data_IF_381133560569
#
_entry.id   IF_381133560569
#
_cell.length_a   1.000
_cell.length_b   1.000
_cell.length_c   1.000
_cell.angle_alpha   90.00
_cell.angle_beta   90.00
_cell.angle_gamma   90.00
#
_symmetry.space_group_name_H-M   'P 1'
#
loop_
_entity.id
_entity.type
_entity.pdbx_description
1 polymer ?
#
# COMPACT_ATOMS: atom_id res chain seq x y z
N UNK A 1 15.66 -27.45 -5.92
CA UNK A 1 14.69 -27.07 -6.40
C UNK A 1 13.32 -26.95 -5.19
N UNK A 2 13.77 -27.72 -3.85
CA UNK A 2 13.36 -28.07 -2.83
C UNK A 2 13.04 -26.17 -1.68
N UNK A 3 13.95 -25.76 -1.85
CA UNK A 3 14.14 -24.75 -1.24
C UNK A 3 13.74 -23.09 -1.71
N UNK A 4 13.79 -23.15 -3.17
CA UNK A 4 13.29 -21.93 -3.88
C UNK A 4 11.24 -22.02 -3.60
N UNK A 5 10.99 -23.26 -3.86
CA UNK A 5 9.26 -23.45 -3.66
C UNK A 5 9.26 -23.19 -2.17
N UNK A 6 10.27 -22.99 -1.00
CA UNK A 6 9.79 -22.76 0.22
C UNK A 6 9.59 -21.66 0.33
N UNK A 7 10.95 -20.85 -0.35
CA UNK A 7 10.57 -18.99 -0.21
C UNK A 7 9.60 -17.87 -1.03
N UNK A 8 9.24 -19.00 -2.10
CA UNK A 8 7.72 -18.39 -1.97
C UNK A 8 7.11 -18.87 -1.63
N UNK A 9 6.85 -19.60 -1.04
CA UNK A 9 5.75 -19.65 -0.08
C UNK A 9 5.58 -19.00 1.30
N UNK A 10 7.04 -18.82 1.73
CA UNK A 10 7.56 -18.09 2.78
C UNK A 10 7.18 -16.54 2.66
N UNK A 11 7.14 -16.19 1.03
CA UNK A 11 7.10 -14.65 0.87
C UNK A 11 5.35 -14.62 0.36
N UNK A 12 5.04 -15.87 0.07
CA UNK A 12 3.43 -15.83 -0.17
C UNK A 12 2.80 -15.51 1.29
N UNK A 13 2.85 -16.23 2.03
CA UNK A 13 2.76 -16.20 3.73
C UNK A 13 2.93 -14.72 4.01
N UNK A 14 4.09 -14.51 3.89
CA UNK A 14 4.30 -13.25 4.64
C UNK A 14 3.16 -11.78 3.79
N UNK A 15 3.55 -12.08 2.48
CA UNK A 15 2.45 -11.08 1.73
C UNK A 15 0.95 -11.17 2.87
N UNK A 16 0.69 -12.46 2.74
CA UNK A 16 -1.13 -13.04 2.92
C UNK A 16 -0.97 -12.30 4.69
N UNK A 17 0.20 -12.32 5.27
CA UNK A 17 -0.13 -12.15 6.93
C UNK A 17 -0.40 -10.22 6.75
N UNK A 18 0.04 -9.96 6.07
CA UNK A 18 0.91 -8.73 5.98
C UNK A 18 -0.54 -7.96 5.49
N UNK A 19 -1.32 -8.43 4.06
CA UNK A 19 -2.66 -8.02 3.59
C UNK A 19 -3.78 -8.52 4.80
N UNK A 20 -3.76 -9.60 5.22
CA UNK A 20 -4.62 -10.43 6.28
C UNK A 20 -4.59 -9.27 7.76
N UNK A 21 -3.14 -8.90 8.34
CA UNK A 21 -3.23 -7.34 8.97
C UNK A 21 -3.88 -6.07 8.55
N UNK A 22 -3.92 -5.72 7.11
CA UNK A 22 -4.25 -4.58 6.70
C UNK A 22 -5.64 -4.80 6.98
N UNK A 23 -6.30 -5.76 6.54
CA UNK A 23 -7.78 -5.90 6.19
C UNK A 23 -8.40 -6.00 7.84
N UNK A 24 -7.82 -6.74 8.72
CA UNK A 24 -8.64 -6.82 9.99
C UNK A 24 -8.38 -5.57 11.26
N UNK A 25 -6.53 -4.89 10.94
CA UNK A 25 -7.06 -3.35 11.46
C UNK A 25 -8.00 -2.53 10.79
N UNK A 26 -8.66 -3.01 9.43
CA UNK A 26 -9.74 -2.44 8.58
C UNK A 26 -8.60 -1.68 7.82
N UNK A 27 -8.81 -1.70 6.99
CA UNK A 27 -8.48 -0.93 5.82
C UNK A 27 -9.07 -0.07 5.62
N UNK A 28 -9.15 1.57 6.32
CA UNK A 28 -9.76 2.40 6.27
C UNK A 28 -9.87 2.81 4.99
N UNK A 29 -11.33 2.61 4.88
CA UNK A 29 -12.33 2.09 3.52
C UNK A 29 -11.53 3.36 2.39
N UNK A 30 -10.79 2.57 1.30
CA UNK A 30 -10.23 3.23 0.24
C UNK A 30 -11.46 3.61 -0.58
N UNK A 31 -12.83 3.58 -0.05
CA UNK A 31 -14.07 3.86 -0.64
C UNK A 31 -14.25 5.28 -0.48
N UNK A 32 -13.44 6.34 -0.51
CA UNK A 32 -13.39 6.89 -1.36
C UNK A 32 -13.21 7.64 -2.50
N UNK A 33 -13.24 7.67 -3.95
CA UNK A 33 -12.99 8.89 -4.89
C UNK A 33 -12.64 10.02 -4.14
N UNK A 34 -11.25 10.73 -3.89
CA UNK A 34 -11.28 11.61 -3.52
C UNK A 34 -11.39 12.55 -4.10
N UNK A 35 -13.11 13.19 -3.99
CA UNK A 35 -13.51 14.49 -4.44
C UNK A 35 -12.21 15.55 -4.57
N UNK A 36 -10.78 15.65 -5.02
CA UNK A 36 -9.97 16.79 -5.41
C UNK A 36 -11.02 17.63 -6.16
N UNK A 37 -10.23 18.92 -5.34
CA UNK A 37 -10.75 20.26 -6.50
C UNK A 37 -9.91 19.78 -7.74
N UNK A 38 -10.18 20.20 -8.90
CA UNK A 38 -9.43 20.06 -10.34
C UNK A 38 -8.54 20.65 -9.89
N UNK A 39 -7.83 21.70 -9.43
CA UNK A 39 -6.64 22.47 -9.11
C UNK A 39 -6.06 22.17 -7.94
N UNK A 40 -6.50 21.31 -7.05
CA UNK A 40 -5.47 20.12 -6.39
C UNK A 40 -3.44 20.04 -6.89
N UNK A 41 -2.99 20.60 -6.63
CA UNK A 41 -1.53 20.18 -6.85
C UNK A 41 -1.23 18.96 -7.48
N UNK A 42 -0.73 18.54 -8.21
CA UNK A 42 0.34 17.62 -8.79
C UNK A 42 1.79 17.27 -8.14
N UNK A 43 1.83 16.38 -7.18
CA UNK A 43 2.97 16.33 -6.28
C UNK A 43 3.94 15.04 -7.31
N UNK A 44 3.25 14.48 -8.39
CA UNK A 44 4.24 13.69 -8.97
C UNK A 44 3.54 13.25 -10.30
N UNK A 45 4.37 12.83 -11.42
CA UNK A 45 3.44 12.01 -12.72
C UNK A 45 4.74 10.95 -12.95
N UNK A 46 3.28 10.07 -13.28
CA UNK A 46 4.21 8.38 -13.14
C UNK A 46 3.17 8.14 -14.50
N UNK A 47 4.63 7.36 -15.87
CA UNK A 47 4.00 7.44 -17.01
C UNK A 47 2.63 8.46 -17.84
N UNK A 48 2.79 8.97 -17.26
CA UNK A 48 1.81 10.85 -18.08
C UNK A 48 0.58 10.59 -17.31
N UNK A 49 0.25 9.84 -16.45
CA UNK A 49 -0.68 10.14 -14.90
C UNK A 49 -0.38 11.19 -14.40
N UNK A 50 -1.18 12.24 -13.87
CA UNK A 50 -0.62 12.93 -12.45
C UNK A 50 -1.48 12.47 -11.40
N UNK A 51 -0.62 11.98 -10.56
CA UNK A 51 -1.11 11.94 -9.12
C UNK A 51 -0.98 13.38 -8.58
N UNK A 52 -2.14 13.55 -7.73
CA UNK A 52 -2.60 14.71 -7.39
C UNK A 52 -2.47 14.65 -5.18
N UNK A 53 -2.68 15.66 -4.66
CA UNK A 53 -2.34 15.76 -3.86
C UNK A 53 -3.20 15.08 -2.19
N UNK A 54 -4.46 14.85 -3.14
CA UNK A 54 -5.13 13.52 -1.99
C UNK A 54 -4.89 11.99 -2.50
N UNK A 55 -4.32 12.40 -2.95
CA UNK A 55 -4.19 10.75 -3.79
C UNK A 55 -3.01 10.47 -3.16
N UNK A 56 -1.84 11.37 -3.13
CA UNK A 56 -0.48 11.39 -2.99
C UNK A 56 -0.56 11.33 -1.18
N UNK A 57 -1.33 11.96 -0.37
CA UNK A 57 -1.44 12.13 0.99
C UNK A 57 -1.94 10.58 1.39
N UNK A 58 -2.90 9.70 0.76
CA UNK A 58 -3.10 8.54 1.33
C UNK A 58 -1.76 7.66 1.45
N UNK A 59 -1.12 7.36 0.32
CA UNK A 59 0.45 7.17 0.05
C UNK A 59 1.04 7.02 1.44
N UNK A 60 1.34 8.92 1.99
CA UNK A 60 1.94 9.52 2.89
C UNK A 60 1.22 9.23 3.75
N UNK A 61 0.17 8.66 4.18
CA UNK A 61 -0.30 8.28 5.51
C UNK A 61 -0.36 6.95 6.01
N UNK A 62 -0.33 6.09 4.77
CA UNK A 62 0.00 5.01 4.91
C UNK A 62 1.12 4.18 5.21
N UNK A 63 2.24 5.07 4.42
CA UNK A 63 3.84 5.11 4.81
C UNK A 63 4.12 5.55 5.99
N UNK A 64 3.61 6.78 6.70
CA UNK A 64 3.85 7.12 7.85
C UNK A 64 3.28 6.05 9.06
N UNK A 65 2.03 5.32 8.72
CA UNK A 65 1.69 4.31 9.81
C UNK A 65 2.61 3.30 10.06
N UNK A 66 3.06 2.85 9.14
CA UNK A 66 3.96 2.08 8.54
C UNK A 66 5.47 1.83 9.90
N UNK A 67 5.73 3.31 9.34
CA UNK A 67 7.15 3.59 9.62
C UNK A 67 6.67 3.43 10.91
N UNK A 68 5.72 4.21 11.65
CA UNK A 68 6.13 4.41 13.28
C UNK A 68 5.12 2.82 13.87
N UNK A 69 4.48 1.70 13.29
CA UNK A 69 4.23 0.68 13.56
C UNK A 69 6.25 -0.37 13.79
N UNK A 70 6.62 -0.17 12.37
CA UNK A 70 7.89 -0.77 12.24
C UNK A 70 8.59 -0.78 13.28
N UNK A 71 9.67 0.16 13.47
CA UNK A 71 10.12 0.63 14.74
C UNK A 71 9.54 0.68 15.98
N UNK A 72 8.09 0.31 16.60
CA UNK A 72 8.18 0.26 17.83
C UNK A 72 7.31 1.29 18.45
N UNK A 73 7.93 2.38 18.12
CA UNK A 73 7.97 3.78 18.36
C UNK A 73 7.16 4.50 17.92
N UNK A 74 6.05 4.55 17.35
CA UNK A 74 5.25 5.31 16.91
C UNK A 74 5.63 6.73 16.70
N UNK A 75 4.75 7.66 17.18
CA UNK A 75 5.07 9.21 16.74
C UNK A 75 6.23 9.69 17.07
N UNK A 76 7.32 9.18 18.01
CA UNK A 76 8.38 8.87 18.70
C UNK A 76 9.66 8.86 17.05
N UNK A 77 9.04 8.61 16.44
CA UNK A 77 10.49 8.35 15.68
C UNK A 77 10.93 9.58 14.96
N UNK A 78 9.36 10.47 14.67
CA UNK A 78 9.96 11.62 13.99
C UNK A 78 10.83 12.83 14.69
N UNK A 79 10.78 12.47 16.00
CA UNK A 79 12.04 13.64 17.30
C UNK A 79 13.21 12.61 17.00
N UNK A 80 13.35 10.96 16.95
CA UNK A 80 14.23 9.73 17.22
C UNK A 80 14.91 10.12 16.23
N UNK A 81 14.80 9.93 14.95
CA UNK A 81 15.49 10.15 13.88
C UNK A 81 15.67 11.22 13.13
N UNK A 82 16.78 11.69 12.89
CA UNK A 82 16.87 13.35 11.99
C UNK A 82 16.50 13.38 10.78
N UNK A 83 16.60 11.93 10.12
CA UNK A 83 16.44 11.86 8.72
C UNK A 83 14.80 11.30 8.17
N UNK A 84 14.20 11.16 9.11
CA UNK A 84 12.94 10.21 9.23
C UNK A 84 12.07 11.05 8.68
N UNK A 85 11.75 12.46 7.94
CA UNK A 85 10.62 12.96 7.36
C UNK A 85 10.76 12.58 5.98
N UNK A 86 12.35 12.60 5.62
CA UNK A 86 13.21 12.98 4.25
C UNK A 86 12.78 11.35 3.64
N UNK A 87 12.99 10.20 5.08
CA UNK A 87 13.13 8.61 4.23
C UNK A 87 11.26 8.35 4.25
N UNK A 88 10.86 9.22 5.02
CA UNK A 88 9.22 8.83 4.95
C UNK A 88 8.84 10.03 2.93
N UNK A 89 9.30 10.89 3.01
CA UNK A 89 8.87 11.03 1.35
C UNK A 89 9.61 10.48 0.66
N UNK A 90 10.59 10.49 0.70
CA UNK A 90 11.13 8.99 -0.52
C UNK A 90 10.52 7.99 -0.52
N UNK A 91 10.20 6.99 0.52
CA UNK A 91 9.43 5.80 0.82
C UNK A 91 7.89 6.06 -0.17
N UNK A 92 7.64 7.42 0.37
CA UNK A 92 5.96 8.07 -0.34
C UNK A 92 6.03 7.88 -1.51
N UNK A 93 6.94 7.92 -1.89
CA UNK A 93 7.00 8.60 -3.45
C UNK A 93 7.24 7.15 -4.58
N UNK A 94 8.19 6.45 -3.65
CA UNK A 94 8.39 4.83 -4.36
C UNK A 94 6.62 4.12 -3.74
N UNK A 95 6.44 4.03 -3.13
CA UNK A 95 4.93 3.76 -2.98
C UNK A 95 3.92 3.64 -3.68
N UNK A 96 4.04 5.52 -4.10
CA UNK A 96 2.83 5.87 -4.97
C UNK A 96 3.12 5.45 -6.27
N UNK A 97 4.72 5.63 -7.11
CA UNK A 97 4.96 5.48 -8.02
C UNK A 97 4.67 3.45 -8.57
N UNK A 98 5.08 2.72 -7.49
CA UNK A 98 5.10 1.38 -7.66
C UNK A 98 3.49 1.34 -8.28
N UNK A 99 2.54 1.48 -6.99
CA UNK A 99 0.96 1.69 -7.01
C UNK A 99 0.56 1.86 -8.22
N UNK A 100 0.66 2.66 -8.62
CA UNK A 100 0.37 3.65 -10.45
C UNK A 100 0.37 2.67 -10.98
N UNK A 101 2.13 2.17 -11.60
CA UNK A 101 2.55 1.12 -12.31
C UNK A 101 1.91 -0.32 -12.41
N UNK A 102 1.50 -0.83 -11.09
CA UNK A 102 0.76 -1.85 -11.20
C UNK A 102 -0.51 -2.11 -11.41
N UNK A 103 -0.82 -0.60 -10.83
CA UNK A 103 -2.62 -0.22 -11.13
C UNK A 103 -2.64 -0.25 -12.61
N UNK A 104 -1.50 0.10 -13.53
CA UNK A 104 -1.79 0.46 -14.84
C UNK A 104 -1.59 -1.04 -15.27
N UNK A 105 -0.49 -1.32 -14.98
CA UNK A 105 -0.41 -3.28 -15.65
C UNK A 105 -1.52 -3.71 -15.15
N UNK A 106 -2.08 -3.97 -14.17
CA UNK A 106 -3.32 -4.88 -14.07
C UNK A 106 -4.95 -4.29 -14.85
N UNK A 107 -4.71 -2.86 -15.06
CA UNK A 107 -5.89 -2.74 -16.12
C UNK A 107 -5.67 -2.72 -17.78
N UNK A 108 -4.29 -2.43 -17.63
CA UNK A 108 -4.08 -3.67 -19.30
C UNK A 108 -3.65 -5.31 -19.50
N UNK A 109 -3.49 -5.58 -18.58
CA UNK A 109 -3.70 -7.12 -18.43
C UNK A 109 -5.23 -7.99 -18.37
N UNK A 110 -6.52 -6.74 -18.28
CA UNK A 110 -7.53 -6.66 -17.91
C UNK A 110 -7.90 -7.08 -16.48
N UNK A 111 -7.46 -7.41 -15.81
CA UNK A 111 -7.21 -7.90 -14.44
C UNK A 111 -8.10 -7.12 -13.57
N UNK A 112 -9.39 -7.47 -12.31
CA UNK A 112 -9.80 -6.89 -12.23
C UNK A 112 -9.66 -7.56 -10.69
N UNK A 113 -9.92 -6.84 -9.78
CA UNK A 113 -9.49 -7.62 -8.05
C UNK A 113 -11.22 -7.48 -7.89
N UNK A 114 -11.69 -8.51 -8.04
CA UNK A 114 -13.41 -9.32 -7.17
C UNK A 114 -13.17 -9.07 -6.09
N UNK A 115 -14.52 -8.77 -5.13
CA UNK A 115 -14.62 -9.08 -3.94
C UNK A 115 -15.49 -10.35 -3.64
N UNK A 116 -15.59 -10.99 -4.55
CA UNK A 116 -15.54 -12.49 -4.78
C UNK A 116 -14.89 -13.58 -3.69
N UNK A 117 -13.88 -12.83 -4.51
CA UNK A 117 -12.28 -14.60 -4.06
C UNK A 117 -11.98 -13.56 -3.06
N UNK A 118 -12.04 -12.38 -2.08
CA UNK A 118 -11.77 -11.97 -0.98
C UNK A 118 -12.01 -12.99 0.22
N UNK A 119 -13.52 -13.18 0.11
CA UNK A 119 -14.70 -13.49 0.55
C UNK A 119 -14.77 -15.06 1.03
N UNK A 120 -13.97 -16.33 -0.25
CA UNK A 120 -13.72 -17.08 -0.24
C UNK A 120 -12.66 -17.89 1.01
N UNK A 121 -11.95 -17.09 1.09
CA UNK A 121 -10.37 -17.26 1.80
C UNK A 121 -10.52 -17.40 3.30
N UNK A 122 -12.04 -17.06 3.87
CA UNK A 122 -12.78 -16.96 5.03
C UNK A 122 -13.67 -18.12 5.15
N UNK A 123 -13.96 -18.96 4.14
CA UNK A 123 -14.81 -20.10 4.24
C UNK A 123 -13.71 -21.32 4.24
N UNK A 124 -12.49 -21.29 3.93
CA UNK A 124 -11.75 -22.07 3.47
C UNK A 124 -10.73 -22.48 4.88
N UNK A 125 -11.08 -21.61 6.40
CA UNK A 125 -10.67 -22.24 7.52
C UNK A 125 -11.70 -23.02 8.25
N UNK A 126 -12.75 -23.54 7.51
CA UNK A 126 -14.06 -24.83 8.46
C UNK A 126 -13.47 -25.65 7.89
N UNK A 127 -13.04 -26.45 7.03
CA UNK A 127 -12.33 -27.58 6.58
C UNK A 127 -11.20 -28.23 7.76
#
# INVERSE_FOLDING_TARGET
MKNYVKRIAATAVMTAVCLGATMQIGLPAVAYEIKEAADAPVMMTVNGVEIRKGEYAQHFNYVKTQMENMYGMGPYIWSMQPDAEQSLVASTDEVCMLASIAAAKFHELGLELGADKAWEYKSFQKE
#
